data_IF_919763862498
#
_entry.id   IF_919763862498
#
_cell.length_a   1.000
_cell.length_b   1.000
_cell.length_c   1.000
_cell.angle_alpha   90.00
_cell.angle_beta   90.00
_cell.angle_gamma   90.00
#
_symmetry.space_group_name_H-M   'P 1'
#
loop_
_entity.id
_entity.type
_entity.pdbx_description
1 polymer ?
#
# COMPACT_ATOMS: atom_id res chain seq x y z
N UNK A 1 -65.25 19.90 34.90
CA UNK A 1 -63.55 19.19 35.39
C UNK A 1 -63.49 18.56 34.60
N UNK A 2 -63.74 17.43 34.05
CA UNK A 2 -63.49 16.44 33.17
C UNK A 2 -62.89 16.64 32.00
N UNK A 3 -63.22 17.85 31.00
CA UNK A 3 -62.07 18.03 29.93
C UNK A 3 -60.97 18.64 30.11
N UNK A 4 -60.63 19.33 31.27
CA UNK A 4 -59.22 19.53 31.93
C UNK A 4 -58.05 18.48 31.97
N UNK A 5 -58.98 17.69 32.70
CA UNK A 5 -58.16 16.12 32.75
C UNK A 5 -57.86 15.65 31.39
N UNK A 6 -58.83 15.12 30.52
CA UNK A 6 -58.58 14.67 29.57
C UNK A 6 -57.89 15.63 28.40
N UNK A 7 -57.65 16.38 28.30
CA UNK A 7 -56.27 17.54 27.68
C UNK A 7 -55.05 17.37 28.18
N UNK A 8 -54.75 17.19 29.44
CA UNK A 8 -54.07 17.07 30.31
C UNK A 8 -52.94 15.62 30.21
N UNK A 9 -53.94 14.87 30.12
CA UNK A 9 -53.62 13.50 29.71
C UNK A 9 -53.18 13.07 28.19
N UNK A 10 -53.53 13.76 27.01
CA UNK A 10 -53.72 13.84 25.85
C UNK A 10 -52.19 14.32 25.71
N UNK A 11 -51.97 15.42 26.07
CA UNK A 11 -50.58 16.33 26.32
C UNK A 11 -49.06 15.53 26.85
N UNK A 12 -49.58 14.83 28.09
CA UNK A 12 -48.63 13.57 28.73
C UNK A 12 -47.94 12.66 27.81
N UNK A 13 -49.52 12.23 26.92
CA UNK A 13 -49.02 10.92 26.15
C UNK A 13 -48.12 11.63 24.80
N UNK A 14 -48.33 12.65 23.92
CA UNK A 14 -47.56 13.54 22.98
C UNK A 14 -46.00 13.74 23.44
N UNK A 15 -45.41 13.07 24.92
CA UNK A 15 -44.17 13.54 25.17
C UNK A 15 -43.73 11.91 24.94
N UNK A 16 -44.11 11.82 23.82
CA UNK A 16 -43.71 10.57 23.70
C UNK A 16 -42.17 10.53 23.22
N UNK A 17 -41.06 9.55 23.57
CA UNK A 17 -39.55 9.53 23.77
C UNK A 17 -39.12 9.78 22.32
N UNK A 18 -38.26 10.92 22.62
CA UNK A 18 -37.45 11.48 21.39
C UNK A 18 -35.93 10.22 21.72
N UNK A 19 -36.34 8.78 21.00
CA UNK A 19 -35.07 8.44 20.86
C UNK A 19 -34.19 8.90 20.29
N UNK A 20 -32.88 9.03 20.62
CA UNK A 20 -31.81 9.52 19.72
C UNK A 20 -31.52 8.37 18.92
N UNK A 21 -31.94 8.53 18.20
CA UNK A 21 -31.23 7.45 17.10
C UNK A 21 -29.22 7.48 16.90
N UNK A 22 -29.17 6.39 17.40
CA UNK A 22 -27.27 6.11 17.78
C UNK A 22 -27.39 5.53 15.98
N UNK A 23 -26.73 5.36 15.24
CA UNK A 23 -26.44 5.02 13.82
C UNK A 23 -25.73 3.56 14.86
N UNK A 24 -25.99 2.40 13.96
CA UNK A 24 -25.41 0.98 14.41
C UNK A 24 -24.04 1.35 13.75
N UNK A 25 -23.00 0.81 14.37
CA UNK A 25 -21.75 0.79 13.34
C UNK A 25 -21.96 -0.26 12.15
N UNK A 26 -20.94 0.72 11.25
CA UNK A 26 -21.25 -0.51 9.67
C UNK A 26 -20.43 -1.39 10.11
N UNK A 27 -21.01 -2.68 9.96
CA UNK A 27 -20.51 -4.53 10.29
C UNK A 27 -19.56 -4.11 8.54
N UNK A 28 -18.49 -4.68 8.65
CA UNK A 28 -17.40 -5.57 7.65
C UNK A 28 -17.76 -6.29 7.56
N UNK A 29 -18.05 -7.02 6.11
CA UNK A 29 -17.41 -8.83 6.04
C UNK A 29 -16.35 -9.23 6.82
N UNK A 30 -15.99 -10.23 7.25
CA UNK A 30 -14.93 -10.93 7.96
C UNK A 30 -13.84 -11.35 6.40
N UNK A 31 -13.28 -10.73 6.38
CA UNK A 31 -11.98 -11.21 5.08
C UNK A 31 -10.95 -12.36 5.86
N UNK A 32 -11.72 -13.52 5.45
CA UNK A 32 -10.28 -14.28 5.23
C UNK A 32 -8.80 -14.08 4.50
N UNK A 33 -7.76 -14.38 5.18
CA UNK A 33 -6.60 -13.95 4.80
C UNK A 33 -5.72 -15.53 4.80
N UNK A 34 -5.03 -15.68 3.67
CA UNK A 34 -4.23 -17.11 3.52
C UNK A 34 -2.85 -16.74 4.91
N UNK A 35 -2.78 -18.11 5.43
CA UNK A 35 -1.41 -17.68 6.17
C UNK A 35 -0.30 -17.25 5.32
N UNK A 36 0.65 -16.76 6.18
CA UNK A 36 1.61 -16.03 5.92
C UNK A 36 3.44 -17.03 5.37
N UNK A 37 3.25 -17.80 4.22
CA UNK A 37 3.99 -18.51 3.43
C UNK A 37 5.06 -17.59 2.72
N UNK A 38 6.11 -17.78 2.59
CA UNK A 38 7.20 -17.12 1.91
C UNK A 38 8.02 -17.81 1.18
N UNK A 39 8.17 -17.47 -0.18
CA UNK A 39 9.27 -18.41 -1.39
C UNK A 39 10.41 -17.01 -1.58
N UNK A 40 11.29 -17.66 -1.85
CA UNK A 40 12.23 -16.49 -2.71
C UNK A 40 11.69 -16.28 -4.52
N UNK A 41 11.76 -15.11 -4.80
CA UNK A 41 11.93 -15.03 -6.30
C UNK A 41 12.57 -15.76 -7.36
N UNK A 42 11.59 -15.95 -7.90
CA UNK A 42 12.73 -17.26 -8.94
C UNK A 42 12.93 -16.44 -10.22
N UNK A 43 14.09 -16.53 -10.72
CA UNK A 43 14.54 -16.01 -11.81
C UNK A 43 16.04 -15.21 -11.84
N UNK A 44 15.91 -14.87 -13.35
CA UNK A 44 17.29 -14.19 -13.38
C UNK A 44 16.83 -12.95 -13.04
N UNK A 45 16.15 -11.86 -12.48
CA UNK A 45 16.34 -10.99 -12.20
C UNK A 45 17.84 -10.58 -11.27
N UNK A 46 18.48 -8.86 -11.11
CA UNK A 46 19.77 -8.17 -10.81
C UNK A 46 19.40 -7.93 -9.10
N UNK A 47 17.79 -8.79 -8.76
CA UNK A 47 17.79 -8.50 -7.26
C UNK A 47 17.09 -9.96 -6.98
N UNK A 48 16.94 -9.93 -5.78
CA UNK A 48 16.41 -11.15 -4.77
C UNK A 48 15.73 -10.44 -4.07
N UNK A 49 14.38 -11.14 -3.64
CA UNK A 49 13.86 -11.03 -1.82
C UNK A 49 12.44 -12.37 -1.58
N UNK A 50 11.97 -12.21 -0.77
CA UNK A 50 10.63 -13.19 -0.80
C UNK A 50 9.51 -12.30 -0.94
N UNK A 51 8.99 -13.24 -1.64
CA UNK A 51 7.49 -13.08 -2.43
C UNK A 51 6.57 -14.17 -1.28
N UNK A 52 5.60 -14.12 -1.25
CA UNK A 52 4.33 -14.82 -0.64
C UNK A 52 3.84 -15.93 -1.45
N UNK A 53 3.51 -17.01 -1.46
CA UNK A 53 3.19 -18.88 -2.11
C UNK A 53 2.15 -17.83 -2.99
N UNK A 54 1.11 -16.92 -2.19
CA UNK A 54 -0.45 -17.10 -3.18
C UNK A 54 -0.04 -15.91 -3.96
N UNK A 55 1.47 -15.59 -4.34
CA UNK A 55 1.77 -14.42 -5.44
C UNK A 55 2.11 -15.08 -6.44
N UNK A 56 1.30 -13.98 -7.96
CA UNK A 56 1.51 -14.57 -9.28
C UNK A 56 2.29 -13.37 -10.04
N UNK A 57 3.54 -13.41 -10.42
CA UNK A 57 4.55 -13.02 -11.11
C UNK A 57 4.37 -12.41 -12.74
N UNK A 58 4.12 -11.77 -12.65
CA UNK A 58 3.32 -10.97 -14.73
C UNK A 58 4.74 -10.44 -14.67
N UNK A 59 5.24 -10.09 -15.94
CA UNK A 59 6.21 -9.27 -16.77
C UNK A 59 5.34 -8.05 -16.76
N UNK A 60 5.48 -6.74 -16.52
CA UNK A 60 5.04 -5.67 -17.07
C UNK A 60 4.88 -5.25 -18.42
N UNK A 61 3.38 -5.40 -18.96
CA UNK A 61 3.29 -5.46 -20.41
C UNK A 61 3.12 -4.58 -21.08
N UNK A 62 3.28 -3.08 -20.28
CA UNK A 62 3.14 -1.72 -20.26
C UNK A 62 4.66 -1.49 -20.91
N UNK A 63 5.96 -2.19 -20.46
CA UNK A 63 7.22 -1.91 -20.40
C UNK A 63 8.22 -2.88 -21.05
N UNK A 64 7.43 -3.38 -22.37
CA UNK A 64 7.97 -5.00 -23.08
C UNK A 64 9.39 -4.52 -23.02
N UNK A 65 10.37 -3.64 -23.08
CA UNK A 65 11.50 -3.42 -23.23
C UNK A 65 12.63 -3.47 -22.14
N UNK A 66 11.53 -3.64 -20.52
CA UNK A 66 11.96 -3.76 -19.22
C UNK A 66 12.30 -4.68 -18.71
N UNK A 67 12.89 -6.28 -18.95
CA UNK A 67 12.68 -7.44 -18.47
C UNK A 67 12.91 -7.82 -17.52
N UNK A 68 13.18 -6.80 -16.43
CA UNK A 68 13.37 -6.46 -15.02
C UNK A 68 12.55 -6.24 -13.86
N UNK A 69 11.30 -5.18 -14.80
CA UNK A 69 10.42 -4.65 -14.53
C UNK A 69 9.03 -6.39 -14.33
N UNK A 70 8.18 -5.66 -13.11
CA UNK A 70 7.64 -7.30 -12.65
C UNK A 70 6.06 -6.60 -11.30
N UNK A 71 5.33 -6.99 -11.88
CA UNK A 71 3.77 -7.01 -11.16
C UNK A 71 3.92 -8.40 -10.52
N UNK A 72 3.87 -8.27 -8.91
CA UNK A 72 3.43 -9.28 -8.29
C UNK A 72 2.07 -9.04 -7.74
N UNK A 73 1.13 -10.05 -8.28
CA UNK A 73 -0.48 -10.08 -8.24
C UNK A 73 -0.53 -10.80 -7.30
N UNK A 74 -1.61 -10.44 -6.21
CA UNK A 74 -2.37 -11.22 -5.03
C UNK A 74 -3.57 -11.36 -5.53
N UNK A 75 -4.63 -12.02 -6.50
CA UNK A 75 -5.67 -11.75 -7.18
C UNK A 75 -6.64 -11.95 -6.34
N UNK A 76 -6.35 -12.65 -4.95
CA UNK A 76 -8.01 -12.50 -3.94
C UNK A 76 -8.01 -11.50 -3.39
N UNK A 77 -6.83 -10.63 -2.93
CA UNK A 77 -7.19 -9.30 -2.15
C UNK A 77 -7.49 -8.55 -3.59
N UNK A 78 -7.42 -8.36 -5.09
CA UNK A 78 -7.31 -7.49 -5.79
C UNK A 78 -6.05 -7.03 -5.65
N UNK A 79 -5.04 -7.10 -5.62
CA UNK A 79 -3.54 -6.45 -5.52
C UNK A 79 -2.80 -6.51 -6.27
N UNK A 80 -1.81 -5.86 -6.28
CA UNK A 80 -0.67 -5.78 -6.97
C UNK A 80 0.19 -5.17 -6.01
N UNK A 81 1.55 -5.27 -6.29
CA UNK A 81 3.36 -4.61 -6.50
C UNK A 81 4.22 -4.55 -7.45
N UNK A 82 3.82 -3.11 -7.96
CA UNK A 82 4.74 -2.71 -9.07
C UNK A 82 5.92 -2.73 -8.50
N UNK A 83 7.18 -3.36 -9.42
CA UNK A 83 7.87 -3.39 -9.30
C UNK A 83 8.84 -3.04 -10.50
N UNK A 84 9.64 -1.97 -10.30
CA UNK A 84 10.40 -1.02 -11.72
C UNK A 84 12.21 -1.28 -10.97
N UNK A 85 12.76 -1.83 -11.95
CA UNK A 85 14.30 -1.51 -11.30
C UNK A 85 15.07 -1.16 -12.41
N UNK A 86 16.01 -0.17 -12.06
CA UNK A 86 16.80 0.48 -13.04
C UNK A 86 18.44 0.39 -12.54
N UNK A 87 18.75 0.29 -13.76
CA UNK A 87 20.76 0.36 -13.21
C UNK A 87 21.32 1.73 -13.55
N UNK A 88 22.40 1.77 -12.78
CA UNK A 88 22.56 3.02 -12.21
C UNK A 88 23.67 3.48 -13.26
N UNK A 89 24.67 2.54 -13.87
CA UNK A 89 25.82 1.99 -14.74
C UNK A 89 25.89 3.04 -16.09
N UNK A 90 24.57 3.31 -16.45
CA UNK A 90 24.18 3.98 -17.41
C UNK A 90 25.19 4.96 -18.00
N UNK A 91 25.79 5.08 -19.33
CA UNK A 91 27.17 5.91 -19.37
C UNK A 91 26.88 7.36 -19.79
N UNK A 92 25.55 7.54 -19.72
CA UNK A 92 25.35 8.94 -20.33
C UNK A 92 25.11 10.21 -19.20
N UNK A 93 24.37 9.46 -18.31
CA UNK A 93 24.65 10.22 -16.76
C UNK A 93 25.41 9.82 -15.81
N UNK A 94 26.26 10.88 -14.81
CA UNK A 94 26.51 10.31 -13.87
C UNK A 94 25.82 9.66 -12.72
N UNK A 95 26.44 8.72 -12.64
CA UNK A 95 25.25 7.53 -11.79
C UNK A 95 25.14 8.48 -10.46
N UNK A 96 25.35 9.83 -9.77
CA UNK A 96 24.81 10.22 -8.75
C UNK A 96 23.72 11.12 -8.76
N UNK A 97 23.67 11.53 -10.21
CA UNK A 97 22.90 12.88 -10.94
C UNK A 97 21.30 11.85 -11.28
N UNK A 98 21.38 10.75 -11.94
CA UNK A 98 20.57 9.26 -11.91
C UNK A 98 19.82 9.35 -11.13
N UNK A 99 20.62 8.97 -10.03
CA UNK A 99 20.10 8.02 -8.35
C UNK A 99 19.67 9.61 -8.10
N UNK A 100 19.71 10.47 -7.91
CA UNK A 100 18.91 11.49 -7.24
C UNK A 100 17.99 11.74 -7.99
N UNK A 101 17.37 12.02 -9.56
CA UNK A 101 16.49 11.79 -9.86
C UNK A 101 15.34 10.99 -9.49
N UNK A 102 15.75 9.66 -10.23
CA UNK A 102 14.70 8.38 -9.78
C UNK A 102 14.14 8.88 -8.08
N UNK A 103 15.09 8.78 -6.58
CA UNK A 103 14.75 9.17 -5.47
C UNK A 103 13.94 10.49 -5.65
N UNK A 104 13.96 11.32 -6.36
CA UNK A 104 12.95 12.94 -6.40
C UNK A 104 11.57 12.49 -6.81
N UNK A 105 11.97 11.63 -8.12
CA UNK A 105 10.42 11.11 -8.96
C UNK A 105 9.98 10.13 -8.00
N UNK A 106 10.33 9.03 -7.13
CA UNK A 106 9.60 8.10 -6.24
C UNK A 106 9.04 9.11 -5.36
N UNK A 107 9.53 10.12 -4.70
CA UNK A 107 9.33 10.99 -3.52
C UNK A 107 8.11 11.23 -4.39
N UNK A 108 7.86 12.61 -5.49
CA UNK A 108 7.14 13.01 -6.28
C UNK A 108 5.94 12.02 -6.54
N UNK A 109 6.01 10.50 -6.86
CA UNK A 109 5.04 9.76 -7.30
C UNK A 109 4.26 9.64 -5.69
N UNK A 110 4.52 9.60 -4.87
CA UNK A 110 4.19 8.98 -3.36
C UNK A 110 3.41 10.30 -2.99
N UNK A 111 3.73 11.18 -3.35
CA UNK A 111 3.37 12.83 -2.95
C UNK A 111 2.02 13.10 -3.80
N UNK A 112 1.92 12.59 -5.15
CA UNK A 112 0.83 12.60 -6.05
C UNK A 112 -0.46 12.34 -5.24
N UNK A 113 -0.58 11.12 -4.12
CA UNK A 113 -1.56 10.88 -3.30
C UNK A 113 -2.08 12.06 -2.61
N UNK A 114 -0.98 12.85 -2.27
CA UNK A 114 -1.61 13.78 -1.08
C UNK A 114 -2.94 14.46 -1.06
N UNK A 115 -3.51 14.69 -2.40
CA UNK A 115 -4.95 15.16 -2.23
C UNK A 115 -6.15 14.25 -1.53
N UNK A 116 -5.42 12.84 -1.44
CA UNK A 116 -6.40 11.99 -0.90
C UNK A 116 -6.14 11.62 0.19
N UNK A 117 -4.65 11.33 0.49
CA UNK A 117 -4.36 10.83 1.53
C UNK A 117 -4.55 12.31 3.37
N UNK A 118 -4.76 10.95 4.00
CA UNK A 118 -4.51 12.21 5.38
C UNK A 118 -3.49 12.43 5.74
N UNK A 119 -2.28 11.22 5.88
CA UNK A 119 -0.95 11.78 5.88
C UNK A 119 -0.04 10.75 4.98
N UNK A 120 1.21 11.18 4.86
CA UNK A 120 2.20 10.74 4.38
C UNK A 120 3.57 10.20 5.19
N UNK A 121 3.81 9.05 5.75
CA UNK A 121 4.58 8.70 6.65
C UNK A 121 6.24 8.46 5.35
N UNK A 122 7.16 8.91 6.00
CA UNK A 122 8.57 8.38 5.43
C UNK A 122 9.34 7.87 6.48
N UNK A 123 9.49 6.64 6.21
CA UNK A 123 10.44 5.70 6.82
C UNK A 123 11.72 5.34 6.35
N UNK A 124 12.92 5.40 6.37
CA UNK A 124 14.28 5.24 6.20
C UNK A 124 14.78 4.07 6.57
N UNK A 125 14.80 3.35 5.58
CA UNK A 125 15.39 1.45 5.50
C UNK A 125 16.69 1.74 5.57
N UNK A 126 17.64 0.75 6.08
CA UNK A 126 18.97 0.10 6.02
C UNK A 126 18.97 -0.76 7.00
N UNK A 127 19.87 -1.57 5.33
CA UNK A 127 20.44 -2.72 5.76
C UNK A 127 21.90 -2.93 5.15
N UNK A 128 22.42 -2.48 6.13
CA UNK A 128 24.12 -2.54 6.12
C UNK A 128 24.87 -3.81 5.81
N UNK A 129 24.18 -5.30 5.94
CA UNK A 129 24.36 -6.37 5.80
C UNK A 129 24.64 -6.72 4.53
N UNK A 130 23.66 -6.62 3.56
CA UNK A 130 23.47 -6.78 2.20
C UNK A 130 23.36 -5.40 1.56
N UNK A 131 23.53 -4.57 1.96
CA UNK A 131 24.29 -3.57 0.73
C UNK A 131 22.77 -2.35 0.48
N UNK A 132 21.72 -2.79 1.03
CA UNK A 132 20.39 -2.42 0.73
C UNK A 132 20.15 -0.74 1.89
N UNK A 133 20.12 0.31 1.14
CA UNK A 133 19.13 1.29 1.65
C UNK A 133 18.19 2.05 0.97
N UNK A 134 17.27 2.66 1.66
CA UNK A 134 15.82 3.31 0.67
C UNK A 134 15.47 3.93 1.81
N UNK A 135 13.84 4.00 1.21
CA UNK A 135 12.82 5.15 1.45
C UNK A 135 11.37 4.33 1.45
N UNK A 136 11.11 4.08 2.58
CA UNK A 136 9.20 3.55 2.71
C UNK A 136 8.45 4.89 3.06
N UNK A 137 7.45 5.25 1.77
CA UNK A 137 6.36 5.61 1.69
C UNK A 137 4.96 5.24 2.26
N UNK A 138 4.64 5.46 3.61
CA UNK A 138 2.93 5.01 3.86
C UNK A 138 2.56 6.20 3.69
N UNK A 139 1.08 5.89 2.92
CA UNK A 139 0.35 6.81 2.36
C UNK A 139 -1.35 6.51 3.22
N UNK A 140 -1.11 7.05 4.67
CA UNK A 140 -2.86 6.88 5.05
C UNK A 140 -4.34 7.98 4.12
N UNK A 141 -5.26 7.00 4.27
CA UNK A 141 -6.50 7.47 3.67
C UNK A 141 -6.55 6.95 2.47
N UNK A 142 -7.65 7.99 1.37
CA UNK A 142 -8.32 7.18 0.72
C UNK A 142 -7.30 7.12 -0.58
N UNK A 143 -6.27 6.78 -0.50
CA UNK A 143 -5.22 6.69 -1.39
C UNK A 143 -5.49 4.98 -2.60
N UNK A 144 -5.27 5.30 -3.86
CA UNK A 144 -5.49 3.99 -4.72
C UNK A 144 -4.03 3.07 -4.29
N UNK A 145 -2.77 3.78 -3.84
CA UNK A 145 -1.58 3.06 -3.66
C UNK A 145 -1.33 3.72 -1.80
N UNK A 146 -1.35 2.62 -1.54
CA UNK A 146 -1.63 3.06 0.44
C UNK A 146 0.52 2.47 0.48
N UNK A 147 0.70 2.17 0.08
CA UNK A 147 2.30 2.10 0.22
C UNK A 147 3.70 2.04 -0.84
N UNK A 148 4.58 2.77 -0.96
CA UNK A 148 5.59 2.83 -2.07
C UNK A 148 6.93 2.90 -1.23
N UNK A 149 7.92 2.86 -2.27
CA UNK A 149 9.44 2.57 -1.59
C UNK A 149 10.05 2.48 -2.84
N UNK A 150 11.46 2.59 -2.07
CA UNK A 150 12.22 2.28 -3.23
C UNK A 150 13.77 2.09 -2.53
N UNK A 151 14.46 0.52 -3.30
CA UNK A 151 16.06 0.36 -2.47
C UNK A 151 16.70 1.01 -3.19
N UNK A 152 18.41 0.85 -2.88
CA UNK A 152 19.00 1.00 -3.69
C UNK A 152 20.48 0.46 -2.77
N UNK A 153 21.36 0.15 -3.59
CA UNK A 153 22.85 0.07 -3.35
C UNK A 153 23.86 1.44 -3.35
N UNK A 154 22.66 2.49 -3.86
CA UNK A 154 23.55 3.76 -4.00
C UNK A 154 24.54 3.54 -5.08
N UNK A 155 24.87 2.95 -5.75
CA UNK A 155 26.34 2.73 -6.70
C UNK A 155 25.81 2.00 -8.34
N UNK A 156 24.93 0.80 -7.96
CA UNK A 156 24.84 0.49 -9.64
C UNK A 156 22.87 -0.25 -9.37
N UNK A 157 21.96 -0.27 -8.46
CA UNK A 157 20.95 -0.98 -8.43
C UNK A 157 20.31 0.42 -7.64
N UNK A 158 18.80 0.27 -8.30
CA UNK A 158 18.05 1.19 -7.71
C UNK A 158 16.50 0.28 -8.56
N UNK A 159 15.77 0.11 -7.05
CA UNK A 159 14.49 -0.63 -7.30
C UNK A 159 13.33 0.22 -6.83
N UNK A 160 12.04 0.38 -7.27
CA UNK A 160 10.99 1.23 -7.11
C UNK A 160 10.12 0.27 -6.89
N UNK A 161 9.03 0.27 -5.81
CA UNK A 161 7.75 -0.56 -5.88
C UNK A 161 6.99 0.07 -5.30
N UNK A 162 5.74 -0.14 -5.72
CA UNK A 162 4.37 0.68 -5.21
C UNK A 162 2.65 -0.62 -4.78
N UNK A 163 2.53 -0.70 -4.47
CA UNK A 163 1.17 -1.48 -3.38
C UNK A 163 0.04 -0.34 -4.23
N UNK A 164 -0.34 -1.28 -5.00
CA UNK A 164 -2.25 -1.01 -5.44
C UNK A 164 -3.25 -2.10 -5.15
N UNK A 165 -4.33 -1.50 -5.06
CA UNK A 165 -5.21 -2.10 -4.57
C UNK A 165 -6.24 -1.78 -5.78
N UNK A 166 -7.13 -2.85 -6.46
CA UNK A 166 -7.31 -2.45 -7.69
C UNK A 166 -9.26 -1.94 -7.17
N UNK A 167 -9.76 -1.26 -5.64
CA UNK A 167 -10.62 -1.16 -5.66
C UNK A 167 -11.25 0.26 -5.66
N UNK A 168 -12.34 0.66 -5.00
CA UNK A 168 -12.71 1.68 -4.57
C UNK A 168 -12.19 2.72 -3.58
N UNK A 169 -11.55 3.25 -3.70
CA UNK A 169 -11.10 3.70 -1.87
C UNK A 169 -11.71 4.05 -1.03
N UNK A 170 -11.91 3.23 0.19
CA UNK A 170 -12.29 3.10 1.36
C UNK A 170 -11.67 2.37 2.62
N UNK A 171 -10.93 3.15 2.87
CA UNK A 171 -9.85 2.81 3.88
C UNK A 171 -10.58 2.09 5.09
N UNK A 172 -12.16 2.76 5.38
CA UNK A 172 -12.32 2.13 6.39
C UNK A 172 -12.82 0.58 6.06
N UNK A 173 -12.63 0.50 5.03
CA UNK A 173 -13.54 -1.40 4.27
C UNK A 173 -12.35 -1.87 3.65
N UNK A 174 -11.07 -0.90 3.34
CA UNK A 174 -9.86 -1.50 3.07
C UNK A 174 -8.61 -2.01 3.60
N UNK A 175 -8.78 -1.49 5.13
CA UNK A 175 -7.67 -1.39 6.44
C UNK A 175 -7.33 -2.24 6.43
N UNK A 176 -7.77 -3.94 6.60
CA UNK A 176 -7.35 -5.27 6.91
C UNK A 176 -6.84 -5.70 5.86
N UNK A 177 -7.34 -5.18 4.80
CA UNK A 177 -6.64 -5.81 3.25
C UNK A 177 -5.13 -4.98 3.21
N UNK A 178 -5.11 -3.68 3.67
CA UNK A 178 -3.88 -2.93 3.30
C UNK A 178 -3.01 -3.43 4.70
N UNK A 179 -3.30 -3.45 5.50
CA UNK A 179 -2.09 -4.44 6.79
C UNK A 179 -1.89 -5.35 6.43
N UNK A 180 -2.59 -6.39 5.99
CA UNK A 180 -2.22 -7.80 5.39
C UNK A 180 -1.13 -7.75 4.49
N UNK A 181 -0.95 -6.87 3.41
CA UNK A 181 -0.70 -6.25 2.79
C UNK A 181 1.03 -5.69 2.60
N UNK A 182 1.02 -4.78 3.60
CA UNK A 182 1.81 -4.16 3.96
C UNK A 182 3.23 -5.41 4.55
N UNK A 183 2.60 -6.07 5.46
CA UNK A 183 3.44 -7.19 5.71
C UNK A 183 4.35 -8.14 4.75
N UNK A 184 3.84 -8.08 3.73
CA UNK A 184 4.35 -8.68 2.53
C UNK A 184 5.31 -8.02 1.81
N UNK A 185 4.75 -6.53 1.81
CA UNK A 185 5.69 -5.59 0.93
C UNK A 185 7.20 -5.25 2.20
N UNK A 186 6.98 -5.41 3.09
CA UNK A 186 7.72 -5.04 4.34
C UNK A 186 8.63 -6.18 4.18
N UNK A 187 8.11 -7.40 3.93
CA UNK A 187 9.18 -8.71 4.13
C UNK A 187 9.65 -8.59 2.97
N UNK A 188 9.24 -8.56 1.54
CA UNK A 188 10.02 -8.22 0.61
C UNK A 188 11.06 -7.26 0.84
N UNK A 189 10.94 -5.53 1.22
CA UNK A 189 12.05 -5.17 1.66
C UNK A 189 13.55 -5.55 2.23
N UNK A 190 13.04 -6.62 3.46
CA UNK A 190 13.77 -7.09 4.10
C UNK A 190 14.64 -7.92 3.92
N UNK A 191 14.16 -8.62 2.97
CA UNK A 191 14.52 -9.77 2.36
C UNK A 191 15.54 -9.45 1.07
N UNK A 192 15.85 -8.09 0.63
CA UNK A 192 16.12 -7.55 -0.65
C UNK A 192 17.46 -8.06 -0.27
N UNK A 193 18.41 -8.28 -1.68
CA UNK A 193 19.56 -8.71 -2.15
C UNK A 193 19.70 -8.37 -3.30
N UNK A 194 20.66 -7.98 -3.73
CA UNK A 194 21.42 -7.51 -4.81
C UNK A 194 22.46 -9.09 -5.50
N UNK A 195 22.33 -8.78 -6.88
CA UNK A 195 23.31 -9.87 -7.34
C UNK A 195 23.94 -9.48 -8.59
#
# INVERSE_FOLDING_TARGET
MYIRIFFAVVIFLLAGCNDKYTPKPRGFFRIAFPDKEYQPLNGLYPYRFDIPVYTRIISDKQNPDQPFWINLEVPESRAEVHISYYELTDAEKSSRFFLAELMEETRELAYKHSIKANSIEEQIFINRGDGVFGTVYRIEGNAASPMQFFLTDSTHHFLRGALYIRATPDIDSLRPVIEFLEKDVLRLIETTHWR
#
